data_IF_342340782080
#
_entry.id   IF_342340782080
#
_cell.length_a   1.000
_cell.length_b   1.000
_cell.length_c   1.000
_cell.angle_alpha   90.00
_cell.angle_beta   90.00
_cell.angle_gamma   90.00
#
_symmetry.space_group_name_H-M   'P 1'
#
loop_
_entity.id
_entity.type
_entity.pdbx_description
1 polymer ?
#
# COMPACT_ATOMS: atom_id res chain seq x y z
N UNK A 1 -24.80 4.16 -11.33
CA UNK A 1 -25.07 5.62 -12.12
C UNK A 1 -23.50 6.14 -13.00
N UNK A 2 -22.92 6.10 -12.46
CA UNK A 2 -21.50 6.64 -13.39
C UNK A 2 -21.11 5.45 -14.38
N UNK A 3 -20.82 4.07 -13.66
CA UNK A 3 -20.61 3.18 -14.77
C UNK A 3 -21.35 2.83 -16.02
N UNK A 4 -22.79 2.91 -15.66
CA UNK A 4 -23.56 2.86 -16.90
C UNK A 4 -23.47 3.89 -17.88
N UNK A 5 -22.76 4.86 -17.80
CA UNK A 5 -22.71 6.16 -18.58
C UNK A 5 -22.14 6.04 -19.83
N UNK A 6 -20.78 5.41 -19.47
CA UNK A 6 -19.64 4.72 -20.04
C UNK A 6 -19.62 3.81 -21.30
N UNK A 7 -20.89 3.36 -21.22
CA UNK A 7 -21.34 2.18 -22.39
C UNK A 7 -20.01 0.85 -21.81
N UNK A 8 -19.94 0.02 -22.63
CA UNK A 8 -19.05 -1.49 -22.51
C UNK A 8 -17.97 -1.35 -22.65
N UNK A 9 -17.63 0.15 -23.93
CA UNK A 9 -16.08 -0.08 -23.95
C UNK A 9 -15.36 0.84 -22.92
N UNK A 10 -16.12 1.88 -21.92
CA UNK A 10 -15.70 3.13 -21.51
C UNK A 10 -15.20 2.15 -19.87
N UNK A 11 -16.44 1.49 -19.40
CA UNK A 11 -16.19 -0.05 -18.55
C UNK A 11 -14.54 -0.97 -18.92
N UNK A 12 -14.62 -1.05 -19.87
CA UNK A 12 -13.44 -2.07 -20.46
C UNK A 12 -11.99 -0.93 -20.86
N UNK A 13 -12.42 0.22 -20.85
CA UNK A 13 -11.16 1.16 -20.78
C UNK A 13 -10.93 0.98 -19.16
N UNK A 14 -11.44 2.22 -18.15
CA UNK A 14 -11.24 1.78 -17.10
C UNK A 14 -10.93 0.33 -16.65
N UNK A 15 -11.37 -0.76 -16.87
CA UNK A 15 -11.26 -1.93 -15.99
C UNK A 15 -9.47 -1.98 -16.75
N UNK A 16 -9.35 -2.04 -18.32
CA UNK A 16 -8.01 -2.22 -18.52
C UNK A 16 -7.00 -1.57 -18.16
N UNK A 17 -6.97 0.10 -17.98
CA UNK A 17 -6.01 0.88 -17.39
C UNK A 17 -5.87 0.87 -15.85
N UNK A 18 -6.95 0.82 -15.25
CA UNK A 18 -7.21 0.80 -13.71
C UNK A 18 -6.93 -0.39 -12.96
N UNK A 19 -7.50 -1.76 -13.72
CA UNK A 19 -7.37 -2.73 -13.01
C UNK A 19 -5.82 -3.73 -12.72
N UNK A 20 -4.72 -3.55 -13.68
CA UNK A 20 -4.00 -4.61 -13.79
C UNK A 20 -2.48 -3.85 -13.55
N UNK A 21 -2.06 -2.79 -14.22
CA UNK A 21 -0.80 -2.41 -14.25
C UNK A 21 -0.97 -1.12 -13.24
N UNK A 22 -1.83 0.15 -12.83
CA UNK A 22 -1.16 1.17 -11.91
C UNK A 22 -1.76 -0.24 -10.12
N UNK A 23 -3.22 -0.37 -10.50
CA UNK A 23 -3.58 -1.16 -8.91
C UNK A 23 -1.90 -2.45 -8.31
N UNK A 24 -1.64 -2.78 -9.40
CA UNK A 24 -0.38 -3.52 -9.09
C UNK A 24 1.10 -3.05 -9.08
N UNK A 25 1.35 -2.06 -9.78
CA UNK A 25 2.74 -1.41 -10.04
C UNK A 25 2.85 -0.33 -8.74
N UNK A 26 1.59 0.86 -8.50
CA UNK A 26 2.00 1.26 -7.12
C UNK A 26 1.87 0.63 -6.20
N UNK A 27 1.47 0.34 -5.48
CA UNK A 27 1.52 -0.30 -4.30
C UNK A 27 3.08 -1.09 -4.31
N UNK A 28 3.45 -1.65 -4.64
CA UNK A 28 4.47 -2.20 -5.37
C UNK A 28 5.74 -1.23 -5.00
N UNK A 29 5.66 -0.11 -5.77
CA UNK A 29 6.49 1.07 -5.82
C UNK A 29 6.86 2.05 -4.48
N UNK A 30 5.23 2.22 -4.20
CA UNK A 30 4.86 2.60 -2.88
C UNK A 30 5.93 1.85 -1.97
N UNK A 31 5.68 0.68 -2.10
CA UNK A 31 6.35 -0.75 -0.87
C UNK A 31 7.96 -0.50 -0.77
N UNK A 32 8.66 -0.78 -2.00
CA UNK A 32 9.72 -0.38 -2.32
C UNK A 32 10.01 1.26 -1.89
N UNK A 33 9.78 2.01 -2.28
CA UNK A 33 10.10 3.42 -1.55
C UNK A 33 10.29 3.48 -0.29
N UNK A 34 9.18 2.98 0.23
CA UNK A 34 9.02 2.93 1.94
C UNK A 34 10.15 2.29 3.00
N UNK A 35 10.35 1.15 2.57
CA UNK A 35 11.17 -0.14 2.57
C UNK A 35 12.87 0.21 2.37
N UNK A 36 12.76 1.11 1.40
CA UNK A 36 14.47 2.06 0.82
C UNK A 36 14.86 3.62 2.00
N UNK A 37 13.25 4.43 2.31
CA UNK A 37 13.30 5.17 3.12
C UNK A 37 13.71 4.22 4.64
N UNK A 38 13.15 3.28 4.68
CA UNK A 38 13.48 3.15 6.57
C UNK A 38 15.01 2.83 6.25
N UNK A 39 15.35 2.21 5.09
CA UNK A 39 17.13 1.53 5.04
C UNK A 39 17.81 3.09 5.11
N UNK A 40 17.48 3.38 4.91
CA UNK A 40 18.26 4.46 4.13
C UNK A 40 18.41 5.86 5.33
N UNK A 41 17.42 5.81 6.40
CA UNK A 41 17.00 6.92 7.70
C UNK A 41 17.59 5.95 8.79
N UNK A 42 16.83 4.58 8.65
CA UNK A 42 17.48 3.80 9.43
C UNK A 42 19.48 3.78 9.82
N UNK A 43 19.81 3.45 9.05
CA UNK A 43 21.25 3.70 8.38
C UNK A 43 21.86 4.61 9.46
N UNK A 44 21.04 5.40 9.72
CA UNK A 44 21.70 7.12 10.51
C UNK A 44 21.56 6.80 11.72
N UNK A 45 20.90 5.88 12.59
CA UNK A 45 21.08 5.11 13.75
C UNK A 45 21.78 4.14 13.97
N UNK A 46 22.57 4.61 14.89
CA UNK A 46 23.56 3.35 15.74
C UNK A 46 23.05 1.86 16.02
N UNK A 47 21.97 1.93 16.54
CA UNK A 47 21.30 0.41 16.85
C UNK A 47 20.68 -0.34 15.62
N UNK A 48 20.33 0.20 14.68
CA UNK A 48 19.90 -0.03 13.26
C UNK A 48 20.81 -0.10 12.52
N UNK A 49 22.24 0.37 12.75
CA UNK A 49 23.60 0.33 11.67
C UNK A 49 23.94 -1.04 12.35
N UNK A 50 24.06 -1.09 13.44
CA UNK A 50 24.80 -2.65 14.04
C UNK A 50 23.43 -3.94 13.54
N UNK A 51 22.84 -3.51 13.29
CA UNK A 51 22.22 -4.71 12.62
C UNK A 51 22.76 -5.52 11.55
N UNK A 52 22.71 -6.43 11.02
CA UNK A 52 23.01 -7.37 9.90
C UNK A 52 22.45 -6.81 8.94
N UNK A 53 22.83 -6.76 7.06
CA UNK A 53 22.16 -6.46 6.40
C UNK A 53 20.61 -7.10 5.79
N UNK A 54 20.33 -8.54 6.44
CA UNK A 54 19.35 -9.29 6.00
C UNK A 54 18.58 -9.09 6.95
N UNK A 55 18.98 -8.52 8.40
CA UNK A 55 18.22 -8.06 9.71
C UNK A 55 17.38 -6.49 9.35
N UNK A 56 17.83 -5.70 9.02
CA UNK A 56 17.51 -4.52 8.10
C UNK A 56 16.42 -4.65 7.42
N UNK A 57 16.86 -5.27 6.12
CA UNK A 57 15.83 -5.80 5.52
C UNK A 57 14.83 -6.65 5.87
N UNK A 58 14.68 -7.21 6.63
CA UNK A 58 13.55 -7.73 6.79
C UNK A 58 12.77 -7.33 8.36
N UNK A 59 13.27 -6.20 8.84
CA UNK A 59 12.68 -5.56 9.57
C UNK A 59 11.93 -4.23 8.72
N UNK A 60 12.51 -3.53 7.68
CA UNK A 60 11.52 -2.81 6.79
C UNK A 60 10.78 -3.21 5.97
N UNK A 61 11.32 -4.75 5.41
CA UNK A 61 9.94 -5.37 5.04
C UNK A 61 8.83 -5.94 6.05
N UNK A 62 8.56 -6.26 7.19
CA UNK A 62 7.92 -6.59 8.24
C UNK A 62 7.21 -5.53 8.30
N UNK A 63 7.87 -4.06 8.14
CA UNK A 63 6.68 -2.92 8.77
C UNK A 63 5.88 -2.63 7.78
N UNK A 64 6.80 -2.90 6.21
CA UNK A 64 5.54 -2.31 5.04
C UNK A 64 4.52 -3.12 4.49
N UNK A 65 5.06 -4.54 4.83
CA UNK A 65 4.26 -5.92 4.18
C UNK A 65 2.79 -5.93 4.44
N UNK A 66 2.72 -5.35 5.95
CA UNK A 66 1.11 -5.64 6.00
C UNK A 66 0.03 -4.25 5.45
N UNK A 67 0.95 -3.30 5.02
CA UNK A 67 -0.14 -2.04 4.36
C UNK A 67 -0.08 -2.60 2.85
N UNK A 68 0.81 -3.16 2.48
CA UNK A 68 1.28 -3.28 1.05
C UNK A 68 0.12 -4.64 0.71
N UNK A 69 -0.06 -5.64 1.81
CA UNK A 69 -1.20 -6.61 1.23
C UNK A 69 -2.71 -6.04 1.64
N UNK A 70 -2.51 -5.29 2.41
CA UNK A 70 -3.88 -4.48 2.60
C UNK A 70 -4.36 -3.65 1.20
N UNK A 71 -3.34 -3.03 0.88
CA UNK A 71 -3.18 -2.46 -0.41
C UNK A 71 -4.09 -3.44 -1.56
N UNK A 72 -3.40 -4.14 -1.86
CA UNK A 72 -3.26 -5.41 -2.53
C UNK A 72 -4.88 -5.94 -2.37
N UNK A 73 -4.88 -6.61 -1.77
CA UNK A 73 -6.63 -7.04 -1.05
C UNK A 73 -7.58 -5.91 -1.41
N UNK A 74 -7.45 -4.50 -0.87
CA UNK A 74 -8.36 -3.86 -1.49
C UNK A 74 -8.91 -3.16 -3.07
N UNK A 75 -7.87 -3.48 -3.71
CA UNK A 75 -7.56 -3.46 -5.29
C UNK A 75 -8.35 -4.71 -5.92
N UNK A 76 -8.15 -5.66 -5.36
CA UNK A 76 -8.82 -6.97 -5.83
C UNK A 76 -10.66 -7.22 -5.45
N UNK A 77 -10.56 -6.74 -4.13
CA UNK A 77 -11.90 -6.41 -3.75
C UNK A 77 -12.68 -5.11 -4.52
N UNK A 78 -12.50 -4.19 -4.78
CA UNK A 78 -12.89 -3.21 -5.61
C UNK A 78 -12.87 -3.62 -7.44
N UNK A 79 -12.02 -4.65 -7.67
CA UNK A 79 -11.81 -4.82 -8.60
C UNK A 79 -13.28 -5.69 -9.08
N UNK A 80 -12.93 -6.81 -8.45
CA UNK A 80 -14.78 -7.70 -8.38
C UNK A 80 -15.67 -7.07 -8.26
N UNK A 81 -16.08 -6.32 -6.90
CA UNK A 81 -17.18 -4.93 -7.12
C UNK A 81 -17.41 -4.67 -8.71
N UNK A 82 -16.69 -4.05 -9.19
CA UNK A 82 -16.81 -3.26 -10.62
C UNK A 82 -17.13 -4.68 -11.20
N UNK A 83 -16.46 -5.38 -11.71
CA UNK A 83 -16.38 -6.73 -12.84
C UNK A 83 -17.93 -7.92 -12.60
N UNK A 84 -18.35 -7.24 -11.21
CA UNK A 84 -19.94 -8.50 -11.04
C UNK A 84 -20.67 -7.24 -10.39
N UNK A 85 -21.34 -6.92 -10.97
CA UNK A 85 -22.87 -6.09 -10.42
C UNK A 85 -23.30 -6.88 -9.38
N UNK A 86 -23.49 -8.16 -9.63
CA UNK A 86 -24.73 -9.09 -8.43
C UNK A 86 -23.78 -9.24 -6.98
N UNK A 87 -22.18 -9.08 -7.62
CA UNK A 87 -21.66 -8.70 -5.79
C UNK A 87 -21.24 -7.58 -5.46
N UNK A 88 -22.13 -6.34 -5.95
CA UNK A 88 -22.22 -5.05 -5.55
C UNK A 88 -22.88 -5.26 -4.34
N UNK A 89 -23.21 -5.88 -3.33
CA UNK A 89 -23.99 -6.18 -2.01
C UNK A 89 -23.53 -5.33 -1.25
N UNK A 90 -24.34 -5.36 -0.16
CA UNK A 90 -23.87 -3.97 1.23
C UNK A 90 -22.34 -4.65 1.73
N UNK A 91 -22.54 -5.93 2.01
CA UNK A 91 -21.58 -6.41 2.76
C UNK A 91 -20.05 -6.58 2.46
N UNK A 92 -19.97 -6.16 0.92
CA UNK A 92 -18.95 -6.53 -0.19
C UNK A 92 -18.40 -5.03 0.21
N UNK A 93 -19.48 -4.03 -0.32
CA UNK A 93 -18.70 -2.34 -0.24
C UNK A 93 -18.27 -2.24 1.10
N UNK A 94 -19.07 -2.72 1.99
CA UNK A 94 -18.43 -2.44 3.83
C UNK A 94 -17.18 -3.42 4.10
N UNK A 95 -17.22 -4.29 3.31
CA UNK A 95 -15.45 -4.94 2.80
C UNK A 95 -14.53 -4.25 2.72
N UNK A 96 -15.15 -3.77 1.26
CA UNK A 96 -14.20 -2.94 0.48
C UNK A 96 -13.79 -1.97 1.45
N UNK A 97 -14.66 -1.23 2.01
CA UNK A 97 -14.46 0.17 2.70
C UNK A 97 -14.00 -0.14 3.86
N UNK A 98 -13.92 -1.05 4.58
CA UNK A 98 -13.20 -1.51 5.81
C UNK A 98 -11.35 -1.73 5.41
N UNK A 99 -10.89 -2.30 4.30
CA UNK A 99 -10.11 -2.45 3.67
C UNK A 99 -9.43 -0.88 3.19
N UNK A 100 -10.18 0.07 2.83
CA UNK A 100 -9.70 0.85 2.11
C UNK A 100 -9.23 2.10 4.10
N UNK A 101 -9.88 1.94 4.87
CA UNK A 101 -9.31 2.68 6.17
C UNK A 101 -8.62 1.42 6.59
N UNK A 102 -8.54 0.37 6.42
CA UNK A 102 -7.69 -0.57 7.36
C UNK A 102 -5.77 -0.28 6.50
N UNK A 103 -5.83 0.07 5.27
CA UNK A 103 -4.60 0.15 4.26
C UNK A 103 -3.88 1.53 5.00
N UNK A 104 -4.82 2.53 4.70
CA UNK A 104 -4.14 4.01 5.61
C UNK A 104 -3.75 3.84 7.02
N UNK A 105 -4.34 3.39 7.67
CA UNK A 105 -4.51 2.65 8.49
C UNK A 105 -3.19 2.42 9.12
N UNK A 106 -2.50 1.12 8.29
CA UNK A 106 -1.68 0.41 8.56
C UNK A 106 0.22 1.27 7.76
N UNK A 107 -0.59 2.03 6.63
CA UNK A 107 0.25 2.49 6.07
C UNK A 107 0.90 4.12 6.80
N UNK A 108 -0.02 4.29 7.80
CA UNK A 108 1.15 5.32 8.87
C UNK A 108 1.65 4.74 9.88
N UNK A 109 2.20 3.66 9.83
CA UNK A 109 3.11 2.78 10.85
C UNK A 109 4.34 3.22 9.73
N UNK A 110 5.10 2.81 8.77
CA UNK A 110 6.16 2.78 7.81
C UNK A 110 6.39 4.10 8.09
N UNK A 111 5.57 5.46 8.09
CA UNK A 111 5.52 6.72 7.67
C UNK A 111 5.71 7.36 8.84
N UNK A 112 5.44 6.91 10.14
CA UNK A 112 5.93 7.71 11.48
C UNK A 112 7.51 7.15 11.50
N UNK A 113 7.46 5.70 11.56
CA UNK A 113 9.10 5.35 11.74
C UNK A 113 9.73 5.66 10.71
N UNK A 114 9.49 6.55 9.29
CA UNK A 114 10.27 6.92 8.85
C UNK A 114 10.84 8.68 9.27
N UNK A 115 9.65 8.82 9.85
CA UNK A 115 10.04 10.45 10.27
C UNK A 115 10.28 10.20 11.64
N UNK A 116 10.33 9.33 12.46
CA UNK A 116 10.94 8.98 14.10
C UNK A 116 12.49 8.62 13.62
N UNK A 117 12.81 7.89 12.32
CA UNK A 117 14.41 7.84 11.78
C UNK A 117 15.05 8.88 11.23
N UNK A 118 13.89 9.95 10.55
CA UNK A 118 15.21 11.13 9.86
C UNK A 118 14.65 12.06 11.05
N UNK A 119 13.85 12.09 12.14
CA UNK A 119 14.13 13.42 12.95
C UNK A 119 15.21 12.85 14.15
N UNK A 120 15.64 11.68 14.52
CA UNK A 120 16.70 10.71 15.31
C UNK A 120 18.09 11.00 14.80
N UNK A 121 18.07 10.73 13.45
CA UNK A 121 19.27 10.95 12.76
C UNK A 121 19.66 12.66 12.48
N UNK A 122 18.74 13.77 12.70
CA UNK A 122 19.13 15.10 12.81
C UNK A 122 19.79 15.25 13.81
N UNK A 123 19.06 15.20 15.02
CA UNK A 123 19.24 15.46 16.20
C UNK A 123 20.81 14.62 16.33
N UNK A 124 21.37 13.90 15.69
CA UNK A 124 22.58 13.35 16.12
C UNK A 124 23.67 13.90 15.42
N UNK A 125 23.69 14.52 14.40
CA UNK A 125 24.62 15.72 13.78
C UNK A 125 24.35 17.17 14.24
#
# INVERSE_FOLDING_TARGET
AWLTALGRRGGEIIIVWHYLTFDLLFPALLSLTLVSLILVYGRRLSTFRAMSAQLQALFSLVLVLPYAVADYAQNFAVARLLSDFQSANPDSLAFASSLTVTKFALLAIPVFVIAVFALAGQRRR
#
